data_IF_562244517687
#
_entry.id   IF_562244517687
#
_cell.length_a   1.000
_cell.length_b   1.000
_cell.length_c   1.000
_cell.angle_alpha   90.00
_cell.angle_beta   90.00
_cell.angle_gamma   90.00
#
_symmetry.space_group_name_H-M   'P 1'
#
loop_
_entity.id
_entity.type
_entity.pdbx_description
1 polymer ?
#
# COMPACT_ATOMS: atom_id res chain seq x y z
N UNK A 1 3.49 37.40 -25.53
CA UNK A 1 3.51 36.51 -24.32
C UNK A 1 4.53 35.08 -25.15
N UNK A 2 5.72 35.93 -24.18
CA UNK A 2 7.23 35.42 -24.51
C UNK A 2 7.10 34.08 -23.24
N UNK A 3 7.08 32.55 -24.63
CA UNK A 3 7.41 31.25 -23.59
C UNK A 3 9.09 31.65 -23.31
N UNK A 4 9.63 31.36 -21.79
CA UNK A 4 11.34 30.63 -21.36
C UNK A 4 10.60 29.13 -21.20
N UNK A 5 11.64 27.98 -21.66
CA UNK A 5 11.69 27.36 -20.88
C UNK A 5 12.58 27.56 -19.59
N UNK A 6 11.89 26.99 -18.63
CA UNK A 6 12.77 26.80 -17.41
C UNK A 6 13.45 25.07 -17.59
N UNK A 7 14.57 25.46 -17.67
CA UNK A 7 15.14 23.82 -17.76
C UNK A 7 15.14 23.07 -16.11
N UNK A 8 15.02 23.96 -15.48
CA UNK A 8 14.51 22.58 -14.00
C UNK A 8 13.76 23.25 -13.02
N UNK A 9 12.74 22.42 -12.79
CA UNK A 9 11.54 22.97 -11.73
C UNK A 9 11.81 22.88 -10.25
N UNK A 10 11.65 23.94 -9.67
CA UNK A 10 12.60 24.02 -8.15
C UNK A 10 12.04 22.98 -7.01
N UNK A 11 12.90 22.14 -6.43
CA UNK A 11 12.07 21.34 -5.61
C UNK A 11 11.59 22.27 -4.87
N UNK A 12 10.45 21.97 -4.06
CA UNK A 12 9.12 23.07 -3.63
C UNK A 12 9.77 22.78 -2.01
N UNK A 13 10.33 21.59 -1.87
CA UNK A 13 10.86 21.26 -0.43
C UNK A 13 12.93 21.80 0.16
N UNK A 14 13.18 22.42 -1.20
CA UNK A 14 14.68 22.68 -1.21
C UNK A 14 15.87 21.21 -1.49
N UNK A 15 16.51 21.25 -0.61
CA UNK A 15 17.48 19.96 -0.70
C UNK A 15 16.77 18.76 0.32
N UNK A 16 16.41 17.78 -0.62
CA UNK A 16 15.62 16.65 0.63
C UNK A 16 16.57 16.35 0.59
N UNK A 17 16.68 15.78 2.25
CA UNK A 17 17.81 15.12 2.34
C UNK A 17 17.78 13.78 2.16
N UNK A 18 18.55 13.15 1.26
CA UNK A 18 18.84 12.18 1.12
C UNK A 18 18.67 11.36 1.91
N UNK A 19 17.26 10.53 2.19
CA UNK A 19 17.21 9.59 3.94
C UNK A 19 18.07 8.92 3.45
N UNK A 20 18.90 8.36 4.17
CA UNK A 20 20.14 7.23 3.52
C UNK A 20 19.52 6.55 4.27
N UNK A 21 18.88 5.47 3.06
CA UNK A 21 17.82 4.23 3.67
C UNK A 21 17.05 4.94 5.08
N UNK A 22 16.74 6.00 5.00
CA UNK A 22 15.74 6.20 6.01
C UNK A 22 16.39 6.62 7.28
N UNK A 23 18.19 6.69 7.63
CA UNK A 23 18.39 7.09 8.40
C UNK A 23 18.64 8.63 8.91
N UNK A 24 18.19 9.73 7.99
CA UNK A 24 17.86 10.87 8.07
C UNK A 24 16.46 10.89 8.57
N UNK A 25 15.76 10.74 9.47
CA UNK A 25 14.51 11.10 9.95
C UNK A 25 13.91 11.90 11.07
N UNK A 26 13.38 12.96 10.11
CA UNK A 26 12.94 13.81 11.01
C UNK A 26 12.31 14.08 12.44
N UNK A 27 12.64 14.72 13.67
CA UNK A 27 12.28 14.15 14.50
C UNK A 27 11.10 14.01 15.05
N UNK A 28 9.90 14.22 14.51
CA UNK A 28 8.81 13.65 14.61
C UNK A 28 8.51 12.32 14.06
N UNK A 29 8.90 11.88 13.30
CA UNK A 29 9.48 10.89 12.67
C UNK A 29 10.03 9.85 13.48
N UNK A 30 11.15 10.06 14.17
CA UNK A 30 11.88 9.44 15.21
C UNK A 30 10.84 9.74 16.11
N UNK A 31 10.22 10.48 16.83
CA UNK A 31 9.87 10.55 18.33
C UNK A 31 8.90 8.94 18.12
N UNK A 32 8.15 9.09 17.02
CA UNK A 32 6.87 8.04 17.24
C UNK A 32 7.61 6.45 16.56
N UNK A 33 8.72 6.69 15.70
CA UNK A 33 9.47 5.74 15.69
C UNK A 33 10.21 4.85 16.76
N UNK A 34 10.46 6.08 18.08
CA UNK A 34 11.15 5.78 19.37
C UNK A 34 9.80 4.75 19.88
N UNK A 35 8.63 5.35 20.29
CA UNK A 35 7.80 4.77 20.79
C UNK A 35 7.07 3.11 20.05
N UNK A 36 7.02 3.02 18.57
CA UNK A 36 7.11 1.67 18.01
C UNK A 36 7.94 1.08 18.55
N UNK A 37 9.54 0.90 18.75
CA UNK A 37 10.64 0.13 18.90
C UNK A 37 10.29 -0.30 20.86
N UNK A 38 9.95 1.32 21.24
CA UNK A 38 9.92 0.60 22.74
C UNK A 38 8.36 -0.41 22.81
N UNK A 39 7.31 -0.37 21.91
CA UNK A 39 6.54 -1.39 21.67
C UNK A 39 6.56 -2.88 21.62
N UNK A 40 7.78 -2.66 20.73
CA UNK A 40 8.45 -3.99 19.98
C UNK A 40 9.50 -4.54 21.01
N UNK A 41 9.18 -4.22 22.15
CA UNK A 41 10.31 -4.61 23.61
C UNK A 41 8.96 -5.36 24.53
N UNK A 42 8.55 -4.44 24.40
CA UNK A 42 7.45 -5.25 25.26
C UNK A 42 6.55 -6.72 24.81
N UNK A 43 6.05 -7.34 26.29
CA UNK A 43 5.13 -8.75 26.20
C UNK A 43 4.53 -8.61 25.55
N UNK A 44 4.11 -10.12 24.63
CA UNK A 44 2.88 -10.05 23.93
C UNK A 44 1.71 -9.38 24.45
N UNK A 45 0.95 -9.02 23.74
CA UNK A 45 -0.72 -8.74 23.63
C UNK A 45 -1.06 -10.01 23.48
N UNK A 46 -2.68 -9.86 24.01
CA UNK A 46 -3.47 -10.98 24.01
C UNK A 46 -4.12 -10.89 22.08
N UNK A 47 -4.41 -11.98 21.51
CA UNK A 47 -4.79 -12.03 20.40
C UNK A 47 -6.00 -11.01 20.17
N UNK A 48 -6.53 -9.83 19.13
CA UNK A 48 -7.82 -9.53 19.16
C UNK A 48 -7.80 -9.84 17.79
N UNK A 49 -9.27 -9.24 16.99
CA UNK A 49 -9.66 -8.31 15.86
C UNK A 49 -8.91 -7.74 15.66
N UNK A 50 -8.45 -7.74 14.02
CA UNK A 50 -7.34 -6.27 14.13
C UNK A 50 -7.65 -6.04 12.70
N UNK A 51 -7.86 -4.81 12.87
CA UNK A 51 -8.12 -3.73 11.61
C UNK A 51 -6.97 -3.92 10.60
N UNK A 52 -6.68 -4.39 9.26
CA UNK A 52 -5.83 -4.10 8.29
C UNK A 52 -5.78 -2.91 7.49
N UNK A 53 -7.66 -2.29 7.57
CA UNK A 53 -7.91 -1.02 7.35
C UNK A 53 -7.88 -0.54 8.81
N UNK A 54 -7.07 1.15 8.56
CA UNK A 54 -7.35 1.48 10.09
C UNK A 54 -8.73 2.44 10.36
N UNK A 55 -9.36 1.92 11.57
CA UNK A 55 -10.74 2.53 11.68
C UNK A 55 -10.71 3.76 11.79
N UNK A 56 -9.92 4.92 11.96
CA UNK A 56 -9.74 6.34 11.47
C UNK A 56 -10.25 6.39 10.16
N UNK A 57 -9.51 6.00 9.53
CA UNK A 57 -9.43 5.51 8.06
C UNK A 57 -10.62 5.49 7.50
N UNK A 58 -11.37 4.36 7.93
CA UNK A 58 -12.85 3.72 7.69
C UNK A 58 -13.99 4.91 8.20
N UNK A 59 -13.49 5.75 9.49
CA UNK A 59 -14.61 6.97 9.53
C UNK A 59 -15.05 7.87 8.78
N UNK A 60 -14.34 8.10 8.11
CA UNK A 60 -14.42 8.92 6.85
C UNK A 60 -15.53 8.33 5.98
N UNK A 61 -15.40 7.54 5.41
CA UNK A 61 -16.16 6.55 4.56
C UNK A 61 -17.18 6.43 5.35
N UNK A 62 -18.25 6.59 7.07
CA UNK A 62 -18.97 6.37 7.49
C UNK A 62 -19.84 7.50 7.50
N UNK A 63 -21.11 7.30 6.75
CA UNK A 63 -22.53 8.31 7.07
C UNK A 63 -23.08 8.73 8.36
N UNK A 64 -22.83 8.13 9.05
CA UNK A 64 -23.50 7.89 10.56
C UNK A 64 -22.37 7.82 11.41
N UNK A 65 -21.00 8.31 11.01
CA UNK A 65 -19.61 8.01 12.43
C UNK A 65 -19.71 6.35 13.19
N UNK A 66 -20.20 4.94 12.76
CA UNK A 66 -20.58 4.32 13.23
C UNK A 66 -20.39 2.31 11.90
N UNK A 67 -20.89 3.42 10.88
CA UNK A 67 -21.05 2.33 9.86
C UNK A 67 -21.06 2.34 8.39
N UNK A 68 -20.30 1.47 7.34
CA UNK A 68 -20.47 2.09 6.64
C UNK A 68 -20.74 1.22 5.63
N UNK A 69 -20.66 1.29 4.31
CA UNK A 69 -21.53 0.66 3.07
C UNK A 69 -20.85 -0.44 2.26
N UNK A 70 -20.81 -1.26 2.31
CA UNK A 70 -19.42 -2.53 2.03
C UNK A 70 -20.09 -3.39 0.65
N UNK A 71 -20.04 -3.37 -0.33
CA UNK A 71 -19.79 -4.33 -0.87
C UNK A 71 -18.65 -5.64 -0.96
N UNK A 72 -19.36 -6.84 -0.31
CA UNK A 72 -18.07 -7.65 -0.41
C UNK A 72 -17.91 -8.28 -1.88
N UNK A 73 -17.03 -8.69 -2.55
CA UNK A 73 -16.62 -8.80 -3.86
C UNK A 73 -16.83 -10.34 -3.91
N UNK A 74 -16.87 -11.06 -3.28
CA UNK A 74 -16.90 -12.82 -2.99
C UNK A 74 -17.71 -13.00 -3.63
N UNK A 75 -19.65 -12.36 -3.35
CA UNK A 75 -20.75 -13.23 -3.15
C UNK A 75 -21.56 -12.04 -3.63
N UNK A 76 -20.68 -10.30 -4.56
CA UNK A 76 -21.70 -9.29 -4.58
C UNK A 76 -22.52 -8.40 -3.49
N UNK A 77 -22.57 -8.99 -2.18
CA UNK A 77 -23.95 -8.61 -1.38
C UNK A 77 -23.22 -7.50 -0.99
N UNK A 78 -24.06 -6.33 -1.18
CA UNK A 78 -23.96 -4.82 -0.76
C UNK A 78 -24.60 -5.08 0.48
N UNK A 79 -24.12 -4.48 1.56
CA UNK A 79 -25.21 -4.32 3.03
C UNK A 79 -24.33 -3.30 3.58
N UNK A 80 -24.97 -1.92 4.76
CA UNK A 80 -24.67 -1.88 5.93
C UNK A 80 -23.46 -2.82 6.57
N UNK A 81 -22.53 -2.14 7.11
CA UNK A 81 -21.58 -2.89 8.24
C UNK A 81 -21.14 -2.03 8.68
N UNK A 82 -20.79 -2.61 10.42
CA UNK A 82 -20.14 -1.84 11.42
C UNK A 82 -18.73 -1.33 11.50
N UNK A 83 -18.07 -0.12 11.37
CA UNK A 83 -17.07 -0.08 11.87
C UNK A 83 -15.89 -1.32 12.44
N UNK A 84 -16.29 -1.75 13.23
CA UNK A 84 -15.72 -3.08 13.84
C UNK A 84 -15.86 -3.98 13.49
N UNK A 85 -16.17 -4.36 12.42
CA UNK A 85 -16.85 -5.84 11.43
C UNK A 85 -16.18 -5.88 9.96
N UNK A 86 -16.03 -4.13 9.59
CA UNK A 86 -15.19 -3.40 8.13
C UNK A 86 -13.75 -3.83 7.87
N UNK A 87 -12.98 -4.48 7.29
CA UNK A 87 -11.94 -4.97 7.45
C UNK A 87 -10.73 -5.59 8.45
N UNK A 88 -11.33 -6.48 9.08
CA UNK A 88 -11.34 -6.69 9.95
C UNK A 88 -10.82 -8.40 9.97
N UNK A 89 -9.66 -9.08 10.15
CA UNK A 89 -9.59 -10.33 10.35
C UNK A 89 -8.74 -10.91 11.86
N UNK A 90 -9.03 -11.44 12.45
CA UNK A 90 -8.51 -12.32 13.79
C UNK A 90 -6.99 -12.80 13.40
N UNK A 91 -6.03 -12.73 14.64
CA UNK A 91 -4.48 -12.78 13.98
C UNK A 91 -3.73 -12.99 12.64
N UNK A 92 -4.28 -10.62 12.52
CA UNK A 92 -3.82 -10.74 11.34
C UNK A 92 -2.63 -10.40 11.00
N UNK A 93 -2.25 -9.84 11.93
CA UNK A 93 -0.14 -9.86 12.51
C UNK A 93 0.31 -10.38 13.21
N UNK A 94 -0.43 -11.40 13.71
CA UNK A 94 0.64 -12.86 13.98
C UNK A 94 1.21 -13.10 13.54
N UNK A 95 2.51 -13.31 14.38
CA UNK A 95 4.24 -13.62 13.74
C UNK A 95 4.38 -14.85 14.50
N UNK A 96 4.61 -15.97 13.72
CA UNK A 96 5.41 -16.94 14.28
C UNK A 96 7.31 -16.92 14.86
N UNK A 97 7.41 -17.11 16.09
CA UNK A 97 9.17 -17.43 16.00
C UNK A 97 9.78 -18.40 15.57
N UNK A 98 11.10 -18.64 16.01
CA UNK A 98 11.65 -20.23 15.63
C UNK A 98 11.76 -21.27 16.44
N UNK A 99 10.91 -21.54 17.23
CA UNK A 99 10.38 -21.68 18.43
C UNK A 99 8.45 -21.94 18.55
N UNK A 100 7.97 -21.80 17.62
CA UNK A 100 6.98 -22.28 16.88
C UNK A 100 6.00 -21.51 17.89
N UNK A 101 6.73 -20.50 18.78
CA UNK A 101 5.61 -19.14 19.82
C UNK A 101 4.97 -18.40 18.80
N UNK A 102 3.70 -18.09 18.85
CA UNK A 102 2.87 -16.95 18.36
C UNK A 102 3.15 -15.48 18.92
N UNK A 103 3.37 -14.40 18.45
CA UNK A 103 3.42 -13.32 18.66
C UNK A 103 2.63 -12.27 18.38
N UNK A 104 2.04 -11.03 18.73
CA UNK A 104 0.76 -10.16 18.58
C UNK A 104 1.73 -8.61 18.77
N UNK A 105 2.72 -8.73 18.89
CA UNK A 105 3.60 -7.49 19.54
C UNK A 105 3.21 -6.57 18.36
N UNK A 106 3.41 -6.99 16.88
CA UNK A 106 3.34 -6.09 15.50
C UNK A 106 1.70 -5.07 16.02
N UNK A 107 1.41 -5.94 16.52
CA UNK A 107 -0.63 -5.17 16.81
C UNK A 107 -0.64 -3.51 17.79
N UNK A 108 0.36 -3.75 18.80
CA UNK A 108 0.70 -3.09 19.33
C UNK A 108 1.42 -1.79 18.90
N UNK A 109 2.61 -2.17 18.11
CA UNK A 109 2.77 -1.49 17.39
C UNK A 109 2.49 -0.56 15.99
N UNK A 110 1.50 -1.42 15.31
CA UNK A 110 0.78 -0.31 14.71
C UNK A 110 -0.33 0.07 14.75
N UNK A 111 -0.85 0.63 16.38
CA UNK A 111 -1.31 1.12 17.08
C UNK A 111 -1.00 2.94 17.07
N UNK A 112 0.21 2.66 17.11
CA UNK A 112 1.23 4.04 17.70
C UNK A 112 0.93 4.73 15.74
N UNK A 113 0.96 3.57 14.57
CA UNK A 113 0.79 4.42 13.58
C UNK A 113 -0.53 4.97 13.22
N UNK A 114 -1.29 3.73 13.78
CA UNK A 114 -2.71 4.34 13.55
C UNK A 114 -3.51 5.66 14.08
N UNK A 115 -2.64 6.03 15.33
CA UNK A 115 -2.85 7.58 16.29
C UNK A 115 -2.16 8.36 15.00
N UNK A 116 -1.14 8.09 14.60
CA UNK A 116 -0.31 9.21 13.41
C UNK A 116 -1.01 9.28 11.98
N UNK A 117 -1.48 8.13 11.77
CA UNK A 117 -2.66 8.69 10.30
C UNK A 117 -4.04 8.93 10.82
N UNK A 118 -4.50 8.85 12.05
CA UNK A 118 -5.49 9.71 12.21
C UNK A 118 -5.49 11.28 12.79
N UNK A 119 -4.32 11.78 12.98
CA UNK A 119 -3.82 13.05 13.30
C UNK A 119 -3.47 13.56 11.78
N UNK A 120 -2.99 12.89 10.61
CA UNK A 120 -2.56 13.50 9.15
C UNK A 120 -3.99 13.31 8.66
N UNK A 121 -4.55 12.37 8.92
CA UNK A 121 -6.35 12.67 8.29
C UNK A 121 -7.16 13.36 8.39
N UNK A 122 -6.85 14.12 9.81
CA UNK A 122 -7.44 15.47 10.32
C UNK A 122 -7.14 16.50 9.51
N UNK A 123 -5.57 16.36 9.37
CA UNK A 123 -5.20 17.65 8.99
C UNK A 123 -5.13 17.56 7.57
N UNK A 124 -5.03 16.91 6.86
CA UNK A 124 -5.38 16.52 5.19
C UNK A 124 -6.57 16.85 4.73
N UNK A 125 -7.70 16.47 5.52
CA UNK A 125 -9.17 16.78 5.06
C UNK A 125 -9.34 18.62 5.53
N UNK A 126 -8.16 19.54 6.61
CA UNK A 126 -8.51 20.77 6.76
C UNK A 126 -7.97 21.56 6.00
N UNK A 127 -7.02 21.02 4.92
CA UNK A 127 -6.28 21.77 4.24
C UNK A 127 -6.69 22.63 3.26
N UNK A 128 -6.87 23.83 2.90
CA UNK A 128 -7.40 24.66 1.72
C UNK A 128 -6.31 25.31 1.17
N UNK A 129 -6.65 25.46 -0.50
CA UNK A 129 -5.25 25.81 -1.35
C UNK A 129 -5.27 27.09 0.02
N UNK A 130 -3.26 27.34 -0.29
CA UNK A 130 -2.55 28.06 0.27
C UNK A 130 -1.83 28.09 1.98
N UNK A 131 -2.89 27.07 2.40
CA UNK A 131 -2.01 26.05 3.59
C UNK A 131 -0.82 25.41 3.48
N UNK A 132 -0.09 25.92 4.27
CA UNK A 132 1.83 24.95 4.19
C UNK A 132 1.51 23.73 4.77
N UNK A 133 2.25 22.89 4.02
CA UNK A 133 2.81 21.58 5.09
C UNK A 133 3.71 21.64 5.55
N UNK A 134 4.54 21.55 6.53
CA UNK A 134 5.67 20.91 7.75
C UNK A 134 5.94 20.05 6.91
N UNK A 135 7.89 19.79 6.34
CA UNK A 135 8.84 19.21 6.15
C UNK A 135 8.26 17.29 6.86
N UNK A 136 8.24 17.74 8.31
CA UNK A 136 7.71 16.59 9.29
C UNK A 136 6.49 16.21 9.06
N UNK A 137 5.42 16.65 8.43
CA UNK A 137 4.11 16.21 8.33
C UNK A 137 3.98 15.33 7.01
N UNK A 138 5.08 15.66 5.96
CA UNK A 138 4.95 15.21 4.70
C UNK A 138 5.79 13.83 4.26
N UNK A 139 7.12 13.67 5.62
CA UNK A 139 7.86 12.64 5.58
C UNK A 139 6.65 11.78 6.21
N UNK A 140 5.73 11.93 7.74
CA UNK A 140 5.02 11.31 8.52
C UNK A 140 4.32 10.42 7.25
N UNK A 141 3.46 11.70 6.25
CA UNK A 141 2.48 11.24 5.58
C UNK A 141 3.30 9.96 4.29
N UNK A 142 4.03 10.62 4.27
CA UNK A 142 4.85 9.16 3.31
C UNK A 142 5.06 8.05 3.99
N UNK A 143 5.21 8.40 4.97
CA UNK A 143 5.58 6.99 6.09
C UNK A 143 3.97 6.38 5.97
N UNK A 144 2.86 6.96 6.64
CA UNK A 144 1.93 6.22 6.64
C UNK A 144 1.13 5.60 5.73
N UNK A 145 0.89 6.16 4.22
CA UNK A 145 0.74 6.03 3.10
C UNK A 145 1.69 4.47 2.60
N UNK A 146 3.44 4.30 2.97
CA UNK A 146 3.73 3.24 3.02
C UNK A 146 3.29 2.05 3.91
N UNK A 147 3.14 2.84 5.03
CA UNK A 147 2.78 1.35 6.05
C UNK A 147 1.31 0.95 5.42
N UNK A 148 0.73 1.73 4.77
CA UNK A 148 -1.16 1.45 4.89
C UNK A 148 -1.03 0.37 3.35
N UNK A 149 -0.17 0.65 2.09
CA UNK A 149 0.13 -0.19 0.96
C UNK A 149 0.31 -1.55 1.59
N UNK A 150 1.28 -1.98 2.70
CA UNK A 150 1.98 -3.18 3.22
C UNK A 150 1.09 -3.86 3.95
N UNK A 151 -0.02 -3.01 4.70
CA UNK A 151 -0.38 -4.05 5.65
C UNK A 151 -1.96 -4.40 5.39
N UNK A 152 -2.06 -4.72 3.61
CA UNK A 152 -3.41 -5.53 3.25
C UNK A 152 -2.99 -7.20 3.27
N UNK A 153 -4.56 -7.80 2.86
CA UNK A 153 -4.43 -9.07 2.90
C UNK A 153 -3.86 -9.56 1.95
N UNK A 154 -3.34 -8.73 0.63
CA UNK A 154 -2.91 -8.75 -0.56
C UNK A 154 -1.25 -8.74 -0.33
N UNK A 155 -0.61 -7.95 0.26
CA UNK A 155 0.73 -8.04 1.13
C UNK A 155 1.20 -9.29 1.74
N UNK A 156 0.13 -9.59 2.46
CA UNK A 156 0.54 -10.46 3.60
C UNK A 156 0.69 -11.89 2.83
N UNK A 157 -0.50 -12.15 1.58
CA UNK A 157 0.04 -13.29 0.59
C UNK A 157 1.51 -13.04 -0.33
N UNK A 158 1.77 -11.98 -0.50
CA UNK A 158 2.41 -11.54 -1.34
C UNK A 158 3.62 -11.98 -0.52
N UNK A 159 4.04 -12.14 0.56
CA UNK A 159 5.42 -12.09 1.71
C UNK A 159 4.92 -13.36 1.68
N UNK A 160 4.20 -14.30 2.14
CA UNK A 160 3.92 -15.51 1.86
C UNK A 160 4.27 -16.64 0.91
N UNK A 161 3.72 -15.78 -0.28
CA UNK A 161 4.45 -16.71 -1.60
C UNK A 161 5.66 -16.47 -1.85
N UNK A 162 6.12 -15.46 -1.31
CA UNK A 162 7.42 -14.78 -1.32
C UNK A 162 8.29 -15.88 -0.23
N UNK A 163 8.15 -16.31 0.57
CA UNK A 163 8.80 -16.63 1.58
C UNK A 163 8.94 -18.60 0.96
N UNK A 164 7.25 -18.89 0.50
CA UNK A 164 7.21 -20.08 0.30
C UNK A 164 8.38 -20.76 -1.49
N UNK A 165 8.71 -19.74 -2.04
CA UNK A 165 9.06 -20.31 -3.27
C UNK A 165 11.08 -19.98 -2.83
N UNK A 166 11.03 -19.13 -1.75
CA UNK A 166 12.78 -19.25 -1.26
C UNK A 166 12.80 -20.29 -0.73
N UNK A 167 12.39 -21.04 0.09
CA UNK A 167 12.54 -22.31 0.71
C UNK A 167 12.07 -23.32 -0.11
N UNK A 168 11.45 -23.27 -1.49
CA UNK A 168 11.24 -24.24 -2.59
C UNK A 168 12.67 -24.24 -3.98
N UNK A 169 13.14 -23.46 -3.87
CA UNK A 169 13.90 -23.12 -4.63
C UNK A 169 15.74 -22.92 -4.47
N UNK A 170 15.49 -21.77 -3.32
CA UNK A 170 16.69 -21.68 -3.02
C UNK A 170 17.75 -22.90 -1.76
N UNK A 171 17.19 -23.70 -1.64
CA UNK A 171 17.12 -24.94 -0.68
C UNK A 171 17.95 -23.54 0.55
N UNK A 172 17.44 -22.70 0.92
CA UNK A 172 17.41 -22.03 1.70
C UNK A 172 16.66 -22.66 3.05
N UNK A 173 16.73 -23.06 4.50
CA UNK A 173 16.07 -23.02 5.38
C UNK A 173 15.19 -22.05 5.15
N UNK A 174 14.04 -22.25 5.30
CA UNK A 174 12.82 -20.55 5.51
C UNK A 174 13.33 -19.99 6.28
N UNK A 175 13.03 -18.80 6.00
CA UNK A 175 13.62 -17.81 6.56
C UNK A 175 13.33 -17.79 8.06
N UNK A 176 13.17 -17.87 9.35
CA UNK A 176 12.49 -17.39 10.45
C UNK A 176 11.89 -16.28 10.52
N UNK A 177 10.59 -16.04 10.01
CA UNK A 177 10.12 -14.41 10.41
C UNK A 177 9.89 -15.02 12.08
N UNK A 178 11.03 -14.82 12.65
CA UNK A 178 10.53 -14.31 14.36
C UNK A 178 10.02 -12.72 13.89
N UNK A 179 9.43 -12.11 15.56
CA UNK A 179 8.74 -11.13 15.63
C UNK A 179 9.68 -9.60 14.97
N UNK A 180 10.89 -9.42 16.01
CA UNK A 180 11.68 -8.79 15.32
C UNK A 180 12.40 -8.93 14.03
N UNK A 181 12.70 -10.03 12.90
CA UNK A 181 13.00 -9.69 11.68
C UNK A 181 11.67 -9.40 11.07
N UNK A 182 10.44 -10.02 11.10
CA UNK A 182 8.89 -9.46 10.30
C UNK A 182 8.87 -7.99 10.87
N UNK A 183 8.91 -7.77 11.74
CA UNK A 183 9.14 -6.27 11.86
C UNK A 183 9.73 -5.11 11.02
N UNK A 184 11.39 -5.86 11.32
CA UNK A 184 12.48 -5.00 10.48
C UNK A 184 11.94 -5.15 9.09
N UNK A 185 11.37 -6.44 8.39
CA UNK A 185 11.05 -6.08 6.88
C UNK A 185 9.77 -5.21 6.76
N UNK A 186 8.99 -5.21 7.64
CA UNK A 186 7.89 -4.45 7.73
C UNK A 186 8.03 -2.93 7.15
N UNK A 187 8.86 -2.39 8.01
CA UNK A 187 9.62 -1.38 8.65
C UNK A 187 10.45 -1.01 7.23
N UNK A 188 11.72 -1.86 6.98
CA UNK A 188 12.48 -1.53 5.61
C UNK A 188 11.35 -1.21 4.37
N UNK A 189 10.34 -2.21 4.50
CA UNK A 189 9.36 -2.23 3.08
C UNK A 189 8.90 -0.89 3.67
N UNK A 190 8.21 -0.08 4.89
CA UNK A 190 7.61 1.17 5.08
C UNK A 190 8.77 2.43 3.85
N UNK A 191 9.74 2.10 4.88
CA UNK A 191 10.63 3.30 4.62
C UNK A 191 11.20 3.26 3.31
N UNK A 192 11.14 2.17 2.29
CA UNK A 192 11.67 2.92 1.11
C UNK A 192 10.13 2.98 0.30
N UNK A 193 9.54 2.49 0.60
CA UNK A 193 8.38 2.96 0.24
C UNK A 193 7.92 5.02 0.21
N UNK A 194 8.36 4.93 1.62
CA UNK A 194 8.04 6.53 1.95
C UNK A 194 9.46 7.18 1.40
N UNK A 195 10.63 6.53 1.15
CA UNK A 195 11.25 7.52 0.09
C UNK A 195 11.07 7.30 -1.23
N UNK A 196 10.44 6.32 -1.38
CA UNK A 196 10.30 7.00 -3.23
C UNK A 196 8.84 7.55 -2.87
N UNK A 197 8.37 7.86 -2.49
CA UNK A 197 6.68 8.86 -1.61
C UNK A 197 7.51 10.15 -1.42
N UNK A 198 8.70 10.10 -0.90
CA UNK A 198 8.97 11.93 -0.53
C UNK A 198 9.73 12.46 -1.38
N UNK A 199 9.96 11.72 -3.65
CA UNK A 199 10.94 12.18 -4.08
C UNK A 199 9.33 12.71 -5.02
N UNK A 200 7.86 12.77 -4.54
CA UNK A 200 6.71 12.64 -5.28
C UNK A 200 6.55 14.17 -5.27
N UNK A 201 5.60 15.34 -5.65
CA UNK A 201 4.82 16.29 -5.75
C UNK A 201 3.26 15.39 -5.09
N UNK A 202 3.50 16.22 -4.41
CA UNK A 202 1.84 15.91 -3.25
C UNK A 202 0.91 16.64 -4.24
N UNK A 203 -0.15 15.92 -4.07
CA UNK A 203 -1.42 16.76 -4.61
C UNK A 203 -2.76 16.52 -3.84
N UNK A 204 -3.51 17.49 -3.49
CA UNK A 204 -5.06 17.12 -2.86
C UNK A 204 -5.74 16.89 -4.12
N UNK A 205 -6.28 16.62 -4.45
CA UNK A 205 -7.72 16.03 -5.26
C UNK A 205 -8.86 15.81 -4.55
N UNK A 206 -9.67 17.66 -5.02
CA UNK A 206 -11.32 17.42 -4.50
C UNK A 206 -12.06 16.75 -5.54
N UNK A 207 -13.08 16.47 -4.85
CA UNK A 207 -14.70 15.79 -5.54
C UNK A 207 -15.85 16.49 -4.55
N UNK A 208 -16.20 18.15 -4.82
CA UNK A 208 -17.51 17.76 -4.12
C UNK A 208 -18.61 17.17 -4.11
N UNK A 209 -19.18 16.82 -5.10
CA UNK A 209 -20.17 15.42 -5.34
C UNK A 209 -20.02 14.16 -4.34
N UNK A 210 -18.77 14.25 -3.77
CA UNK A 210 -18.50 12.90 -2.94
C UNK A 210 -18.44 11.44 -3.52
N UNK A 211 -18.30 11.74 -4.76
CA UNK A 211 -17.92 10.24 -5.59
C UNK A 211 -16.48 9.09 -5.34
N UNK A 212 -15.69 9.42 -4.75
CA UNK A 212 -14.56 8.93 -4.54
C UNK A 212 -15.14 7.46 -4.10
N UNK A 213 -14.91 6.63 -3.87
CA UNK A 213 -14.41 5.14 -3.46
C UNK A 213 -13.80 4.22 -2.59
N UNK A 214 -13.31 4.00 -1.75
CA UNK A 214 -11.63 3.08 -0.99
C UNK A 214 -12.12 2.06 -1.52
N UNK A 215 -11.26 0.55 -0.76
CA UNK A 215 -11.39 -0.78 -0.61
C UNK A 215 -10.51 -1.47 0.78
N UNK A 216 -10.32 -2.27 0.54
CA UNK A 216 -9.67 -2.75 1.30
C UNK A 216 -7.57 -2.83 0.95
N UNK A 217 -8.03 -2.66 0.00
CA UNK A 217 -6.74 -1.75 -0.65
C UNK A 217 -6.14 -0.23 -0.90
N UNK A 218 -6.35 0.39 0.34
CA UNK A 218 -6.85 1.88 -0.12
C UNK A 218 -5.60 3.08 -0.71
N UNK A 219 -4.49 2.28 -1.01
CA UNK A 219 -2.97 2.90 -1.75
C UNK A 219 -3.26 2.29 -2.96
N UNK A 220 -3.72 2.74 -4.00
CA UNK A 220 -3.71 2.92 -5.50
C UNK A 220 -2.57 3.06 -6.46
N UNK A 221 -1.95 2.20 -7.44
CA UNK A 221 -0.84 2.59 -8.03
C UNK A 221 -1.72 3.11 -9.86
N UNK A 222 -1.46 3.84 -10.12
CA UNK A 222 -2.14 4.22 -11.59
C UNK A 222 -1.38 3.44 -12.63
N UNK A 223 -2.63 2.54 -13.78
CA UNK A 223 -1.98 1.98 -14.90
C UNK A 223 -1.57 2.62 -15.71
N UNK A 224 -0.13 2.86 -16.18
CA UNK A 224 0.35 3.12 -17.61
C UNK A 224 -0.29 2.61 -18.68
N UNK A 225 -0.17 1.53 -18.58
CA UNK A 225 -1.00 0.58 -19.47
C UNK A 225 -2.02 -0.51 -19.47
N UNK A 226 -3.17 -0.75 -19.85
CA UNK A 226 -4.07 -2.20 -19.67
C UNK A 226 -2.91 -3.35 -19.30
N UNK A 227 -2.92 -3.83 -18.00
CA UNK A 227 -2.14 -4.97 -18.04
C UNK A 227 -0.97 -4.95 -18.30
N UNK A 228 -0.22 -3.82 -17.84
CA UNK A 228 0.91 -3.98 -17.33
C UNK A 228 0.98 -3.95 -16.27
N UNK A 229 2.11 -4.00 -15.07
CA UNK A 229 1.71 -4.41 -13.72
C UNK A 229 2.72 -2.62 -13.04
N UNK A 230 1.78 -2.25 -12.37
CA UNK A 230 2.16 -1.01 -11.38
C UNK A 230 3.00 -1.49 -10.81
N UNK A 231 4.55 -0.39 -10.80
CA UNK A 231 5.52 -0.20 -9.77
C UNK A 231 5.56 1.01 -8.98
N UNK A 232 5.84 1.14 -7.88
CA UNK A 232 5.78 2.57 -7.30
C UNK A 232 6.91 3.34 -7.58
N UNK A 233 7.75 2.86 -8.70
CA UNK A 233 9.15 3.56 -8.84
C UNK A 233 8.34 4.11 -10.68
N UNK A 234 7.63 2.96 -11.02
CA UNK A 234 7.51 3.56 -12.54
C UNK A 234 5.54 3.99 -12.60
N UNK A 235 5.02 4.11 -11.93
CA UNK A 235 3.38 4.95 -11.83
C UNK A 235 3.65 5.94 -11.93
N UNK A 236 2.79 6.90 -12.98
CA UNK A 236 2.50 8.32 -12.69
C UNK A 236 2.20 8.29 -11.32
N UNK A 237 0.93 8.02 -10.86
CA UNK A 237 0.53 8.60 -9.51
C UNK A 237 0.27 7.37 -8.36
N UNK A 238 0.26 7.66 -7.57
CA UNK A 238 -0.22 6.98 -6.29
C UNK A 238 -1.30 7.76 -5.89
N UNK A 239 -2.41 6.96 -5.55
CA UNK A 239 -3.94 7.84 -5.59
C UNK A 239 -4.47 7.21 -3.73
N UNK A 240 -4.63 7.98 -3.01
CA UNK A 240 -5.06 7.47 -1.89
C UNK A 240 -5.98 8.48 -1.41
N UNK A 241 -7.38 7.40 -1.73
CA UNK A 241 -9.04 8.14 -1.20
C UNK A 241 -8.43 8.79 0.11
N UNK A 242 -8.55 9.43 0.81
CA UNK A 242 -9.06 9.72 2.16
C UNK A 242 -10.10 9.95 3.03
N UNK A 243 -11.11 10.41 1.68
CA UNK A 243 -12.44 10.31 2.20
C UNK A 243 -13.70 10.64 0.90
N UNK A 244 -15.26 10.40 0.82
CA UNK A 244 -15.67 10.37 -0.45
C UNK A 244 -15.65 11.47 -1.37
N UNK A 245 -14.50 12.52 -0.87
CA UNK A 245 -14.71 13.88 -1.51
C UNK A 245 -13.32 14.63 -1.97
N UNK A 246 -12.70 13.88 -0.91
CA UNK A 246 -10.99 14.30 -0.99
C UNK A 246 -10.00 13.07 -1.34
N UNK A 247 -8.74 13.16 -2.11
CA UNK A 247 -7.95 12.43 -2.66
C UNK A 247 -6.42 12.53 -2.29
N UNK A 248 -5.71 12.09 -1.51
CA UNK A 248 -4.10 12.35 -1.35
C UNK A 248 -3.68 11.74 -2.91
N UNK A 249 -2.50 12.53 -3.58
CA UNK A 249 -2.13 11.79 -4.81
C UNK A 249 -0.56 12.44 -4.67
N UNK A 250 0.25 11.19 -4.68
CA UNK A 250 1.78 11.29 -5.09
C UNK A 250 2.20 11.33 -6.46
N UNK A 251 2.21 12.60 -6.83
CA UNK A 251 2.84 12.58 -8.45
C UNK A 251 3.85 12.29 -8.64
N UNK A 252 4.57 11.84 -9.86
CA UNK A 252 5.78 11.90 -11.06
C UNK A 252 6.02 13.74 -11.49
N UNK A 253 4.93 14.42 -11.91
CA UNK A 253 4.87 15.54 -12.28
C UNK A 253 5.65 16.84 -11.24
N UNK A 254 6.32 17.31 -11.33
CA UNK A 254 6.52 18.12 -10.02
C UNK A 254 6.11 19.39 -10.75
N UNK A 255 5.72 20.45 -9.95
CA UNK A 255 4.99 21.66 -10.08
C UNK A 255 5.81 22.74 -9.65
N UNK A 256 6.35 22.63 -9.04
CA UNK A 256 7.68 23.38 -7.95
C UNK A 256 6.90 24.02 -6.95
N UNK A 257 5.03 23.63 -5.84
CA UNK A 257 4.88 24.07 -5.42
C UNK A 257 4.52 22.76 -4.17
N UNK A 258 4.91 23.69 -3.33
CA UNK A 258 4.55 22.28 -1.44
C UNK A 258 3.37 20.67 -1.88
N UNK A 259 2.27 21.91 -2.13
CA UNK A 259 1.32 21.02 -2.54
C UNK A 259 0.08 21.70 -3.51
N UNK A 260 -0.47 20.91 -4.39
CA UNK A 260 -1.23 20.87 -5.65
C UNK A 260 -2.34 20.97 -5.26
N UNK A 261 -3.45 21.67 -5.40
CA UNK A 261 -4.57 21.52 -4.83
C UNK A 261 -5.62 22.02 -6.54
N UNK A 262 -6.30 20.82 -6.66
CA UNK A 262 -7.36 20.68 -7.62
C UNK A 262 -8.80 20.07 -7.21
N UNK A 263 -9.30 20.13 -8.11
CA UNK A 263 -10.61 19.34 -8.48
C UNK A 263 -10.99 18.46 -9.35
N UNK A 264 -11.11 17.16 -9.07
CA UNK A 264 -11.10 15.50 -10.46
C UNK A 264 -11.66 16.03 -10.89
N UNK A 265 -11.30 15.67 -12.26
CA UNK A 265 -12.50 15.52 -13.77
C UNK A 265 -13.23 14.13 -13.96
N UNK A 266 -14.04 14.77 -14.57
CA UNK A 266 -15.41 13.11 -14.11
C UNK A 266 -14.58 11.98 -15.10
N UNK A 267 -13.32 12.29 -15.54
CA UNK A 267 -12.40 11.14 -16.26
C UNK A 267 -11.62 10.53 -14.94
N UNK A 268 -10.46 11.22 -14.42
CA UNK A 268 -10.18 10.81 -13.30
C UNK A 268 -11.04 10.33 -12.44
N UNK A 269 -12.18 10.21 -11.61
CA UNK A 269 -12.78 10.07 -10.68
C UNK A 269 -13.53 8.89 -11.42
N UNK A 270 -13.77 8.47 -12.85
CA UNK A 270 -14.02 7.44 -13.11
C UNK A 270 -12.68 5.85 -13.62
N UNK A 271 -11.60 6.68 -13.29
CA UNK A 271 -10.45 5.71 -13.35
C UNK A 271 -10.15 5.41 -12.24
N UNK A 272 -10.21 6.68 -11.21
CA UNK A 272 -9.66 5.81 -9.67
C UNK A 272 -10.87 4.71 -9.15
N UNK A 273 -12.20 5.38 -9.50
CA UNK A 273 -13.09 4.48 -9.24
C UNK A 273 -12.94 2.82 -9.76
N UNK A 274 -12.57 2.88 -11.13
CA UNK A 274 -12.27 1.45 -11.82
C UNK A 274 -11.02 0.72 -11.09
N UNK A 275 -10.12 1.38 -10.85
CA UNK A 275 -8.83 1.23 -10.10
C UNK A 275 -9.14 1.15 -8.58
N UNK A 276 -9.82 1.54 -7.54
CA UNK A 276 -10.36 1.16 -6.45
C UNK A 276 -11.18 -0.09 -6.74
N UNK A 277 -12.31 -0.51 -7.36
CA UNK A 277 -12.86 -2.23 -7.73
C UNK A 277 -12.04 -2.86 -7.94
N UNK A 278 -11.02 -2.50 -8.83
CA UNK A 278 -10.01 -3.49 -9.61
C UNK A 278 -9.18 -3.61 -8.41
N UNK A 279 -8.43 -3.19 -7.27
CA UNK A 279 -7.47 -3.27 -6.39
C UNK A 279 -8.25 -3.59 -4.89
N UNK A 280 -9.77 -3.80 -5.26
CA UNK A 280 -10.60 -4.37 -4.08
C UNK A 280 -10.18 -5.99 -3.89
N UNK A 281 -9.73 -6.33 -2.77
CA UNK A 281 -9.68 -7.89 -2.45
C UNK A 281 -10.91 -8.82 -2.17
N UNK A 282 -11.67 -8.12 -1.24
CA UNK A 282 -13.00 -8.53 -0.59
C UNK A 282 -13.67 -7.64 0.05
N UNK A 283 -13.79 -6.58 0.06
CA UNK A 283 -14.42 -5.52 0.33
C UNK A 283 -14.54 -4.06 -0.10
N UNK A 284 -14.81 -4.05 -1.27
CA UNK A 284 -15.32 -2.30 -1.65
C UNK A 284 -16.55 -0.97 -0.88
N UNK A 285 -15.86 -0.37 -0.46
CA UNK A 285 -16.51 0.83 0.39
C UNK A 285 -16.81 2.28 -0.19
N UNK A 286 -18.04 2.87 -0.10
CA UNK A 286 -18.95 3.55 -0.47
C UNK A 286 -19.61 4.58 0.42
N UNK A 287 -20.05 5.77 -0.04
CA UNK A 287 -21.11 6.40 0.95
C UNK A 287 -22.59 5.39 0.53
N UNK A 288 -24.06 5.51 1.12
CA UNK A 288 -24.72 5.16 0.86
C UNK A 288 -25.58 5.54 -0.52
N UNK A 289 -25.05 6.73 -0.86
CA UNK A 289 -26.21 7.71 -1.86
C UNK A 289 -25.15 6.88 -3.49
N UNK A 290 -23.95 6.59 -3.13
CA UNK A 290 -23.01 5.86 -4.48
C UNK A 290 -24.44 4.66 -5.28
N UNK A 291 -24.41 5.43 -6.81
CA UNK A 291 -25.25 4.53 -7.44
C UNK A 291 -24.48 3.32 -8.76
N UNK A 292 -22.98 3.31 -8.78
CA UNK A 292 -22.17 3.31 -9.41
C UNK A 292 -21.39 2.02 -9.11
N UNK A 293 -21.57 1.11 -7.89
CA UNK A 293 -21.03 0.06 -7.41
C UNK A 293 -21.42 -1.14 -8.32
N UNK A 294 -20.65 -1.93 -8.56
CA UNK A 294 -21.67 -3.45 -9.17
C UNK A 294 -21.84 -4.42 -8.12
N UNK A 295 -22.97 -3.77 -7.52
CA UNK A 295 -23.91 -4.62 -6.84
C UNK A 295 -24.80 -5.98 -7.32
N UNK A 296 -24.31 -7.04 -6.71
CA UNK A 296 -25.15 -8.26 -7.13
C UNK A 296 -24.48 -9.08 -8.24
N UNK A 297 -23.26 -8.38 -8.50
CA UNK A 297 -21.83 -8.63 -9.33
C UNK A 297 -20.92 -9.76 -8.70
N UNK A 298 -20.76 -10.88 -8.59
CA UNK A 298 -19.11 -11.56 -7.87
C UNK A 298 -18.18 -10.89 -8.55
N UNK A 299 -17.03 -10.33 -8.03
CA UNK A 299 -15.70 -9.98 -8.94
C UNK A 299 -14.92 -11.03 -8.47
N UNK A 300 -14.60 -12.06 -9.67
CA UNK A 300 -13.92 -12.49 -9.49
C UNK A 300 -12.52 -12.81 -8.78
N UNK A 301 -12.45 -13.06 -7.61
CA UNK A 301 -10.49 -12.90 -7.08
C UNK A 301 -10.18 -13.09 -8.28
N UNK A 302 -8.74 -11.96 -8.51
CA UNK A 302 -7.45 -11.88 -9.49
C UNK A 302 -6.48 -12.76 -9.11
N UNK A 303 -6.29 -13.63 -9.46
CA UNK A 303 -4.59 -13.79 -9.10
C UNK A 303 -3.35 -12.93 -8.60
N UNK A 304 -3.48 -12.71 -7.85
CA UNK A 304 -2.62 -11.10 -7.08
C UNK A 304 -0.85 -11.39 -6.95
N UNK A 305 -0.47 -12.65 -7.54
CA UNK A 305 0.95 -13.03 -7.40
C UNK A 305 1.27 -14.17 -7.52
N UNK A 306 1.69 -14.82 -8.54
CA UNK A 306 1.93 -16.81 -8.49
C UNK A 306 3.07 -16.40 -8.79
N UNK A 307 4.55 -16.45 -8.02
CA UNK A 307 5.59 -16.66 -8.32
C UNK A 307 5.92 -18.28 -9.39
N UNK A 308 5.35 -18.06 -10.01
CA UNK A 308 6.19 -19.83 -10.65
C UNK A 308 7.28 -18.98 -11.38
N UNK A 309 8.62 -19.96 -11.09
CA UNK A 309 9.30 -20.19 -12.37
C UNK A 309 9.97 -21.58 -13.29
N UNK A 310 9.20 -21.82 -13.85
CA UNK A 310 8.55 -22.66 -15.11
C UNK A 310 10.00 -22.19 -16.23
N UNK A 311 10.87 -23.70 -16.77
CA UNK A 311 11.26 -23.10 -17.80
C UNK A 311 10.51 -22.99 -18.63
N UNK A 312 10.57 -21.98 -19.65
CA UNK A 312 9.59 -21.81 -20.83
C UNK A 312 10.40 -22.67 -22.00
N UNK A 313 11.43 -22.61 -22.20
CA UNK A 313 12.47 -24.09 -23.03
C UNK A 313 14.08 -23.97 -22.44
N UNK A 314 14.40 -25.88 -22.37
CA UNK A 314 15.36 -26.14 -21.81
C UNK A 314 16.52 -25.39 -22.69
N UNK A 315 16.81 -25.09 -23.76
CA UNK A 315 17.85 -24.51 -24.47
C UNK A 315 18.13 -23.08 -24.55
N UNK A 316 17.05 -22.11 -24.20
CA UNK A 316 16.99 -20.89 -23.92
C UNK A 316 17.23 -20.11 -22.40
N UNK A 317 16.87 -20.79 -21.29
CA UNK A 317 16.90 -20.48 -20.23
C UNK A 317 16.73 -19.08 -19.77
N UNK A 318 15.40 -19.49 -20.08
CA UNK A 318 14.57 -18.70 -20.08
C UNK A 318 13.49 -18.74 -19.02
N UNK A 319 13.24 -18.57 -17.59
CA UNK A 319 12.35 -18.64 -16.67
C UNK A 319 11.15 -17.18 -16.55
N UNK A 320 10.18 -18.19 -16.86
CA UNK A 320 8.97 -17.36 -16.76
C UNK A 320 8.29 -17.50 -15.01
N UNK A 321 8.41 -15.71 -14.30
CA UNK A 321 7.98 -15.38 -13.67
C UNK A 321 6.48 -14.70 -13.64
N UNK A 322 5.40 -15.01 -13.06
CA UNK A 322 3.69 -15.02 -12.95
C UNK A 322 3.82 -13.63 -11.97
N UNK A 323 4.18 -12.02 -12.15
CA UNK A 323 3.84 -11.16 -11.66
C UNK A 323 2.17 -10.80 -11.53
N UNK A 324 1.51 -11.19 -10.94
CA UNK A 324 -0.08 -10.78 -10.37
C UNK A 324 0.01 -9.17 -9.64
N UNK A 325 -0.36 -8.12 -10.37
CA UNK A 325 -0.25 -7.10 -9.08
C UNK A 325 -1.95 -6.60 -9.48
N UNK A 326 -2.69 -6.78 -8.58
CA UNK A 326 -4.73 -6.47 -9.25
C UNK A 326 -4.96 -7.22 -10.22
N UNK A 327 -5.03 -6.23 -11.42
CA UNK A 327 -5.62 -6.22 -13.01
C UNK A 327 -4.76 -6.77 -13.98
N UNK A 328 -3.43 -7.13 -13.65
CA UNK A 328 -2.68 -8.05 -14.90
C UNK A 328 -2.43 -9.12 -14.25
N UNK A 329 -1.82 -10.26 -14.20
CA UNK A 329 -0.98 -11.66 -14.40
C UNK A 329 -0.23 -11.42 -15.57
N UNK A 330 1.28 -10.49 -14.97
CA UNK A 330 2.17 -10.36 -16.59
C UNK A 330 3.10 -11.42 -16.22
N UNK A 331 3.20 -12.67 -17.42
CA UNK A 331 4.70 -13.38 -17.42
C UNK A 331 5.79 -12.33 -18.04
N UNK A 332 6.39 -12.32 -17.10
CA UNK A 332 7.62 -12.32 -17.35
C UNK A 332 8.32 -12.77 -17.76
N UNK A 333 8.97 -13.48 -19.23
CA UNK A 333 9.87 -13.98 -19.86
C UNK A 333 11.38 -13.39 -19.20
N UNK A 334 11.91 -13.96 -18.94
CA UNK A 334 13.19 -13.40 -18.14
C UNK A 334 14.42 -14.62 -18.72
N UNK A 335 15.86 -14.01 -19.19
CA UNK A 335 16.41 -14.47 -19.25
C UNK A 335 16.67 -14.91 -17.27
N UNK A 336 17.35 -16.73 -17.33
CA UNK A 336 17.58 -16.30 -15.75
C UNK A 336 18.87 -16.37 -15.32
N UNK A 337 18.54 -14.87 -14.64
CA UNK A 337 19.56 -14.46 -14.10
C UNK A 337 20.02 -15.11 -12.28
N UNK A 338 21.16 -14.97 -11.76
CA UNK A 338 21.40 -16.22 -10.75
C UNK A 338 20.17 -16.35 -9.65
N UNK A 339 19.00 -15.60 -9.64
CA UNK A 339 17.88 -15.71 -8.96
C UNK A 339 17.40 -16.75 -9.47
N UNK A 340 17.32 -17.50 -10.56
CA UNK A 340 16.49 -18.69 -10.99
C UNK A 340 17.76 -19.80 -11.83
N UNK A 341 19.16 -19.36 -11.66
CA UNK A 341 19.93 -20.14 -12.30
C UNK A 341 20.28 -21.16 -11.06
N UNK A 342 20.48 -20.59 -9.81
CA UNK A 342 20.76 -21.74 -8.52
C UNK A 342 19.51 -22.81 -8.64
N UNK A 343 18.54 -22.98 -8.90
CA UNK A 343 17.52 -24.15 -9.02
C UNK A 343 18.55 -25.01 -10.38
N UNK A 344 19.62 -24.80 -10.99
CA UNK A 344 19.82 -26.36 -12.26
C UNK A 344 21.14 -26.41 -11.89
N UNK A 345 21.96 -26.21 -11.03
CA UNK A 345 23.00 -26.89 -10.50
C UNK A 345 22.64 -27.66 -9.63
N UNK A 346 22.15 -29.32 -9.79
CA UNK A 346 22.37 -30.50 -9.26
C UNK A 346 21.61 -31.42 -9.78
N UNK A 347 22.02 -31.66 -11.19
CA UNK A 347 22.18 -33.11 -11.80
C UNK A 347 22.68 -32.92 -12.83
N UNK A 348 24.24 -33.15 -12.69
CA UNK A 348 25.13 -33.88 -13.43
C UNK A 348 26.66 -33.93 -12.87
N UNK A 349 27.22 -34.99 -11.95
CA UNK A 349 28.64 -35.38 -12.20
C UNK A 349 28.41 -36.90 -10.90
N UNK A 350 28.40 -38.01 -11.38
CA UNK A 350 29.60 -38.91 -10.71
C UNK A 350 28.85 -39.03 -9.39
#
# INVERSE_FOLDING_TARGET
>A
MTWSLIDAVPNPWGDVPVTNNGRSVVPLVEAYMGRVREKALERDCVSRRSHYVPKAYLRAWSWNGRQVRVLDTRNGHDKPRGLRATCVRENFYRVTDGNDIQHNQVEAMLAILDDEMARLLLLLRGWAPGDDLAFDDFMSLAVVVGMQSNRTPQARRFLASRSAWLTDRARQPPEQLTTDHYVDLLFRAMYRTANQLSTRQLELWDDPQGRFITCDHPVLLSQDAPGMPSALHSCHYVWWPISPTRLVVFSSEHQGIKIVHREASRGEIGQIRRTVIHSAESEIIALPTDRDLPAGKVLRKRLQLQVDCTQVEPTERKCRIGFGWGYGATLLDRACQPICALALTDDSAG
#
